data_IF_051838318482
#
_entry.id   IF_051838318482
#
_cell.length_a   1.000
_cell.length_b   1.000
_cell.length_c   1.000
_cell.angle_alpha   90.00
_cell.angle_beta   90.00
_cell.angle_gamma   90.00
#
_symmetry.space_group_name_H-M   'P 1'
#
loop_
_entity.id
_entity.type
_entity.pdbx_description
1 polymer ?
#
# COMPACT_ATOMS: atom_id res chain seq x y z
N UNK A 1 -7.36 10.08 8.46
CA UNK A 1 -8.17 9.43 9.47
C UNK A 1 -7.88 10.25 10.89
N UNK A 2 -9.16 11.11 11.47
CA UNK A 2 -8.91 11.38 12.90
C UNK A 2 -9.41 10.35 13.83
N UNK A 3 -8.82 10.41 14.95
CA UNK A 3 -9.01 9.64 16.34
C UNK A 3 -9.83 10.30 17.56
N UNK A 4 -10.58 10.08 18.11
CA UNK A 4 -11.12 10.54 19.34
C UNK A 4 -10.80 8.87 20.49
N UNK A 5 -9.00 9.17 21.11
CA UNK A 5 -8.84 8.65 21.73
C UNK A 5 -9.15 7.55 23.30
N UNK A 6 -10.14 8.90 23.81
CA UNK A 6 -10.90 7.96 24.40
C UNK A 6 -12.71 7.58 24.47
N UNK A 7 -12.92 7.48 22.87
CA UNK A 7 -14.05 6.66 22.77
C UNK A 7 -13.94 5.33 23.14
N UNK A 8 -15.05 4.70 23.33
CA UNK A 8 -15.41 3.31 23.52
C UNK A 8 -16.25 2.46 22.35
N UNK A 9 -16.17 1.91 21.87
CA UNK A 9 -16.92 0.62 21.06
C UNK A 9 -16.63 -0.85 21.08
N UNK A 10 -18.05 -1.45 21.38
CA UNK A 10 -17.67 -2.79 21.28
C UNK A 10 -18.03 -3.28 19.55
N UNK A 11 -17.17 -3.92 19.29
CA UNK A 11 -16.66 -4.44 18.08
C UNK A 11 -17.88 -5.74 17.94
N UNK A 12 -18.72 -5.70 16.71
CA UNK A 12 -19.74 -6.11 16.30
C UNK A 12 -20.59 -6.35 15.05
N UNK A 13 -20.07 -7.21 14.21
CA UNK A 13 -21.16 -7.71 12.74
C UNK A 13 -22.04 -7.03 12.35
N UNK A 14 -22.68 -6.53 13.65
CA UNK A 14 -23.86 -5.30 13.07
C UNK A 14 -23.94 -4.45 13.07
N UNK A 15 -22.46 -3.62 13.34
CA UNK A 15 -22.34 -2.06 13.33
C UNK A 15 -21.65 -1.49 12.56
N UNK A 16 -20.76 -3.14 11.95
CA UNK A 16 -19.58 -2.63 10.82
C UNK A 16 -20.56 -2.79 9.44
N UNK A 17 -19.33 -2.45 8.73
CA UNK A 17 -19.85 -2.30 7.09
C UNK A 17 -19.52 -3.23 6.17
N UNK A 18 -18.93 -3.93 6.80
CA UNK A 18 -18.67 -5.24 5.82
C UNK A 18 -20.17 -5.94 5.63
N UNK A 19 -19.92 -6.50 4.27
CA UNK A 19 -20.71 -7.41 4.12
C UNK A 19 -20.80 -8.69 4.23
N UNK A 20 -20.47 -8.68 5.13
CA UNK A 20 -20.51 -10.88 5.90
C UNK A 20 -21.09 -10.06 7.61
N UNK A 21 -21.57 -11.53 8.02
CA UNK A 21 -22.99 -11.68 9.35
C UNK A 21 -22.12 -11.94 10.36
N UNK A 22 -20.12 -12.27 10.67
CA UNK A 22 -19.42 -12.42 11.81
C UNK A 22 -18.57 -11.13 11.58
N UNK A 23 -18.25 -11.57 12.86
CA UNK A 23 -16.64 -10.51 12.98
C UNK A 23 -16.01 -11.72 14.30
N UNK A 24 -14.62 -11.83 13.83
CA UNK A 24 -13.61 -12.69 14.58
C UNK A 24 -13.76 -12.07 15.92
N UNK A 25 -13.77 -10.50 16.31
CA UNK A 25 -13.86 -9.84 17.58
C UNK A 25 -14.88 -9.57 18.01
N UNK A 26 -16.18 -10.29 17.55
CA UNK A 26 -17.37 -9.94 18.26
C UNK A 26 -17.49 -9.39 19.88
N UNK A 27 -17.98 -9.21 19.89
CA UNK A 27 -18.08 -8.46 21.78
C UNK A 27 -16.81 -7.79 22.38
N UNK A 28 -15.91 -7.82 21.39
CA UNK A 28 -14.36 -6.87 21.75
C UNK A 28 -14.76 -5.60 22.23
N UNK A 29 -14.84 -4.89 23.63
CA UNK A 29 -14.62 -3.35 23.82
C UNK A 29 -13.37 -3.43 23.58
N UNK A 30 -13.04 -1.90 22.97
CA UNK A 30 -11.87 -1.32 22.31
C UNK A 30 -12.21 0.16 22.91
N UNK A 31 -11.04 0.78 23.38
CA UNK A 31 -10.80 2.13 23.37
C UNK A 31 -10.34 3.14 22.22
N UNK A 32 -9.85 4.05 21.85
CA UNK A 32 -10.09 4.84 20.64
C UNK A 32 -10.95 4.32 19.43
N UNK A 33 -11.68 5.36 19.12
CA UNK A 33 -12.78 5.11 17.63
C UNK A 33 -12.36 6.46 16.86
N UNK A 34 -12.72 5.88 15.31
CA UNK A 34 -12.17 7.15 14.41
C UNK A 34 -13.67 7.97 14.35
N UNK A 35 -13.12 9.27 14.79
CA UNK A 35 -14.01 10.24 14.84
C UNK A 35 -14.64 11.17 13.28
N UNK A 36 -13.12 10.73 12.32
CA UNK A 36 -13.51 11.12 10.94
C UNK A 36 -12.83 10.35 9.89
N UNK A 37 -13.55 10.00 9.15
CA UNK A 37 -12.50 9.39 8.16
C UNK A 37 -12.70 10.18 6.55
N UNK A 38 -11.87 10.72 6.21
CA UNK A 38 -11.52 11.16 4.63
C UNK A 38 -11.38 10.43 3.71
N UNK A 39 -11.94 11.07 2.88
CA UNK A 39 -11.46 9.79 0.89
C UNK A 39 -11.59 11.23 0.20
N UNK A 40 -10.22 11.14 -0.61
CA UNK A 40 -9.48 12.38 -1.63
C UNK A 40 -10.62 13.41 -1.36
N UNK A 41 -10.11 13.92 -0.14
CA UNK A 41 -10.50 15.51 0.59
C UNK A 41 -11.97 15.50 0.82
N UNK A 42 -12.80 14.02 1.00
CA UNK A 42 -14.44 13.98 1.35
C UNK A 42 -14.44 13.48 2.69
N UNK A 43 -15.34 13.94 3.83
CA UNK A 43 -15.53 13.10 4.70
C UNK A 43 -16.26 11.99 4.35
N UNK A 44 -16.25 11.02 4.48
CA UNK A 44 -16.94 9.57 4.56
C UNK A 44 -17.36 8.57 5.75
N UNK A 45 -16.66 9.14 6.67
CA UNK A 45 -17.17 8.94 7.95
C UNK A 45 -17.07 10.12 8.94
N UNK A 46 -18.57 10.44 10.02
CA UNK A 46 -18.32 11.61 10.51
C UNK A 46 -19.28 11.02 11.83
N UNK A 47 -18.60 11.54 13.14
CA UNK A 47 -19.07 10.39 14.37
C UNK A 47 -20.01 9.55 13.99
N UNK A 48 -19.95 8.38 13.87
CA UNK A 48 -20.74 6.88 13.28
C UNK A 48 -21.67 7.25 12.64
N UNK A 49 -21.80 8.27 11.68
CA UNK A 49 -22.39 8.53 10.38
C UNK A 49 -21.69 8.16 9.30
N UNK A 50 -21.95 7.08 8.16
CA UNK A 50 -21.74 6.89 6.82
C UNK A 50 -22.70 7.45 6.13
N UNK A 51 -20.78 8.39 5.53
CA UNK A 51 -21.60 9.13 4.51
C UNK A 51 -20.98 9.03 3.36
N UNK A 52 -20.57 7.56 2.66
CA UNK A 52 -19.83 7.24 1.30
C UNK A 52 -21.08 6.79 0.75
N UNK A 53 -20.61 7.68 -0.81
CA UNK A 53 -21.55 7.97 -2.01
C UNK A 53 -20.91 6.46 -2.72
N UNK A 54 -22.16 5.33 -2.77
CA UNK A 54 -21.91 4.56 -4.10
C UNK A 54 -22.00 5.01 -5.41
N UNK A 55 -20.36 4.26 -6.10
CA UNK A 55 -19.70 4.74 -7.33
C UNK A 55 -18.80 6.34 -7.27
N UNK A 56 -18.33 6.67 -6.40
CA UNK A 56 -17.59 7.74 -6.24
C UNK A 56 -16.21 7.53 -6.22
N UNK A 57 -15.59 6.25 -5.71
CA UNK A 57 -14.39 5.85 -5.79
C UNK A 57 -13.81 6.41 -7.58
N UNK A 58 -12.40 6.86 -7.25
CA UNK A 58 -12.13 6.61 -8.96
C UNK A 58 -10.35 5.53 -8.83
N UNK A 59 -10.19 4.98 -9.86
CA UNK A 59 -9.15 4.42 -9.88
C UNK A 59 -7.51 5.25 -10.18
N UNK A 60 -6.75 4.71 -9.60
CA UNK A 60 -5.99 5.78 -9.69
C UNK A 60 -4.85 4.49 -10.00
N UNK A 61 -4.17 5.07 -11.13
CA UNK A 61 -3.40 4.29 -12.26
C UNK A 61 -2.17 4.45 -11.33
N UNK A 62 -1.42 3.27 -11.08
CA UNK A 62 0.06 3.32 -10.34
C UNK A 62 0.95 2.01 -11.39
N UNK A 63 1.88 3.03 -11.92
CA UNK A 63 3.01 2.45 -12.58
C UNK A 63 3.75 2.18 -11.70
N UNK A 64 4.73 1.00 -12.87
CA UNK A 64 5.68 0.15 -11.85
C UNK A 64 6.53 1.21 -10.87
N UNK A 65 7.79 0.11 -10.09
CA UNK A 65 8.26 1.06 -8.93
C UNK A 65 9.61 1.57 -9.84
N UNK A 66 9.84 2.77 -10.19
CA UNK A 66 10.69 3.33 -11.55
C UNK A 66 12.05 3.39 -10.81
N UNK A 67 12.55 3.61 -9.61
CA UNK A 67 13.76 3.26 -9.36
C UNK A 67 14.28 1.59 -9.75
N UNK A 68 13.07 0.56 -9.54
CA UNK A 68 13.28 -1.11 -9.11
C UNK A 68 13.72 -1.18 -10.85
N UNK A 69 12.65 -0.62 -11.88
CA UNK A 69 12.70 -0.56 -13.05
C UNK A 69 13.74 -0.04 -13.62
N UNK A 70 14.66 1.12 -13.46
CA UNK A 70 15.40 1.45 -13.92
C UNK A 70 16.53 0.68 -13.48
N UNK A 71 17.23 0.28 -12.02
CA UNK A 71 18.05 -0.80 -11.97
C UNK A 71 18.25 -2.15 -12.71
N UNK A 72 16.72 -2.61 -13.47
CA UNK A 72 16.77 -3.67 -14.25
C UNK A 72 17.49 -3.32 -14.98
N UNK A 73 17.04 -2.52 -15.89
CA UNK A 73 17.58 -1.70 -17.45
C UNK A 73 18.90 -1.85 -17.21
N UNK A 74 19.42 -0.70 -15.59
CA UNK A 74 20.71 -0.74 -15.83
C UNK A 74 21.65 -2.50 -15.64
N UNK A 75 21.30 -3.14 -14.86
CA UNK A 75 21.81 -4.49 -14.96
C UNK A 75 21.88 -5.13 -15.75
N UNK A 76 20.76 -5.28 -16.77
CA UNK A 76 20.50 -5.73 -18.20
C UNK A 76 21.49 -5.08 -19.16
N UNK A 77 21.70 -3.88 -19.22
CA UNK A 77 22.70 -3.47 -19.70
C UNK A 77 24.27 -3.93 -19.64
N UNK A 78 24.68 -3.92 -17.94
CA UNK A 78 25.87 -4.08 -17.66
C UNK A 78 26.35 -5.77 -17.81
N UNK A 79 25.04 -6.27 -17.80
CA UNK A 79 25.29 -8.05 -18.25
C UNK A 79 25.24 -8.33 -19.55
N UNK A 80 25.42 -7.70 -20.48
CA UNK A 80 26.20 -8.22 -21.99
C UNK A 80 27.58 -7.99 -21.88
N UNK A 81 28.03 -9.37 -22.08
CA UNK A 81 29.42 -9.20 -22.15
C UNK A 81 30.01 -8.45 -23.40
N UNK A 82 30.57 -8.02 -22.92
CA UNK A 82 31.90 -7.06 -23.47
C UNK A 82 33.20 -7.53 -24.08
N UNK A 83 34.02 -8.04 -25.29
CA UNK A 83 34.76 -8.38 -25.59
C UNK A 83 35.76 -7.87 -25.33
N UNK A 84 36.40 -8.02 -24.41
CA UNK A 84 38.45 -7.44 -24.29
C UNK A 84 39.50 -7.58 -25.01
N UNK A 85 39.35 -6.48 -25.48
CA UNK A 85 40.76 -6.73 -26.53
C UNK A 85 42.02 -6.58 -25.65
N UNK A 86 42.67 -7.68 -25.98
CA UNK A 86 44.17 -7.81 -24.54
C UNK A 86 45.29 -7.60 -25.60
N UNK A 87 46.37 -7.11 -25.79
CA UNK A 87 47.55 -7.32 -26.27
C UNK A 87 48.06 -8.55 -26.24
N UNK A 88 48.93 -8.71 -27.52
CA UNK A 88 49.54 -10.54 -27.56
C UNK A 88 50.38 -10.22 -26.44
N UNK A 89 50.59 -11.09 -25.57
CA UNK A 89 51.52 -11.66 -24.76
C UNK A 89 52.76 -11.55 -25.55
N UNK A 90 53.86 -10.65 -25.07
CA UNK A 90 55.16 -10.84 -26.00
C UNK A 90 56.11 -11.12 -24.60
N UNK A 91 55.87 -11.63 -23.29
CA UNK A 91 56.60 -12.16 -22.64
C UNK A 91 57.74 -13.52 -22.68
N UNK A 92 58.61 -13.88 -21.55
CA UNK A 92 58.76 -15.05 -21.42
C UNK A 92 58.01 -16.31 -21.39
N UNK A 93 57.80 -17.30 -22.08
CA UNK A 93 56.97 -18.39 -21.83
C UNK A 93 57.23 -18.99 -20.80
N UNK A 94 57.02 -19.04 -19.29
CA UNK A 94 57.29 -19.73 -18.54
C UNK A 94 57.34 -21.59 -18.45
#
# INVERSE_FOLDING_TARGET
MLWDPCGKRTISAKTHHQKIDFNVYEGMEVTGIPAYTLSQGDVVWENGELKTQRGKGRYIDRPCYPTYWKNQQRRNEVAVPEKVVRAAYTGPVA
#
